data_IF_026102522275
#
_entry.id   IF_026102522275
#
_cell.length_a   1.000
_cell.length_b   1.000
_cell.length_c   1.000
_cell.angle_alpha   90.00
_cell.angle_beta   90.00
_cell.angle_gamma   90.00
#
_symmetry.space_group_name_H-M   'P 1'
#
loop_
_entity.id
_entity.type
_entity.pdbx_description
1 polymer ?
#
# COMPACT_ATOMS: atom_id res chain seq x y z
N UNK A 1 -2.64 24.59 0.55
CA UNK A 1 -3.22 23.39 -0.22
C UNK A 1 -3.06 22.22 0.43
N UNK A 2 -3.61 21.12 -0.50
CA UNK A 2 -3.88 19.59 0.09
C UNK A 2 -2.81 19.07 -1.32
N UNK A 3 -1.78 18.13 -1.13
CA UNK A 3 -1.04 18.29 -2.01
C UNK A 3 -1.02 16.71 -1.36
N UNK A 4 -1.08 16.03 -2.88
CA UNK A 4 -0.99 14.44 -2.55
C UNK A 4 -0.01 13.84 -4.07
N UNK A 5 0.68 12.89 -3.47
CA UNK A 5 1.38 12.37 -4.26
C UNK A 5 1.19 10.98 -4.86
N UNK A 6 0.78 10.91 -5.52
CA UNK A 6 0.20 9.42 -6.35
C UNK A 6 1.41 8.31 -6.76
N UNK A 7 1.53 7.43 -6.44
CA UNK A 7 2.45 6.14 -6.95
C UNK A 7 1.71 5.28 -7.29
N UNK A 8 1.37 4.52 -8.72
CA UNK A 8 0.63 3.29 -9.32
C UNK A 8 2.09 2.17 -9.42
N UNK A 9 1.87 0.94 -9.12
CA UNK A 9 2.99 -0.17 -8.92
C UNK A 9 1.99 -1.05 -9.55
N UNK A 10 2.49 -1.58 -10.34
CA UNK A 10 2.03 -3.23 -10.81
C UNK A 10 2.77 -4.06 -11.06
N UNK A 11 2.39 -5.75 -10.76
CA UNK A 11 3.42 -6.72 -10.88
C UNK A 11 2.37 -7.62 -11.75
N UNK A 12 3.49 -8.46 -12.77
CA UNK A 12 2.88 -8.73 -13.96
C UNK A 12 3.12 -10.25 -13.76
N UNK A 13 2.83 -11.01 -14.49
CA UNK A 13 3.28 -12.38 -14.39
C UNK A 13 2.60 -13.57 -13.15
N UNK A 14 2.26 -12.76 -12.31
CA UNK A 14 1.55 -13.57 -11.11
C UNK A 14 0.37 -14.57 -11.23
N UNK A 15 0.85 -15.81 -11.14
CA UNK A 15 0.08 -17.17 -12.16
C UNK A 15 -1.34 -17.25 -11.38
N UNK A 16 -0.65 -17.41 -9.77
CA UNK A 16 -1.31 -18.04 -8.70
C UNK A 16 -2.25 -17.07 -8.12
N UNK A 17 -3.05 -17.52 -7.75
CA UNK A 17 -3.73 -16.46 -6.79
C UNK A 17 -3.12 -16.07 -5.38
N UNK A 18 -2.83 -14.32 -5.30
CA UNK A 18 -2.31 -14.07 -4.22
C UNK A 18 -3.20 -14.17 -2.75
N UNK A 19 -2.54 -15.09 -2.30
CA UNK A 19 -3.27 -15.24 -0.69
C UNK A 19 -3.02 -13.72 0.14
N UNK A 20 -1.70 -13.51 0.57
CA UNK A 20 -1.15 -12.25 1.34
C UNK A 20 -0.43 -11.39 0.09
N UNK A 21 -0.22 -9.99 0.98
CA UNK A 21 0.38 -9.08 0.34
C UNK A 21 1.20 -8.15 1.62
N UNK A 22 2.11 -8.09 2.16
CA UNK A 22 2.69 -7.11 3.15
C UNK A 22 3.73 -5.97 2.13
N UNK A 23 3.22 -4.95 2.54
CA UNK A 23 3.71 -3.57 2.05
C UNK A 23 4.61 -2.83 2.88
N UNK A 24 5.91 -2.24 2.52
CA UNK A 24 6.72 -1.57 3.58
C UNK A 24 7.03 -0.29 3.06
N UNK A 25 6.66 0.39 3.74
CA UNK A 25 6.87 2.00 2.75
C UNK A 25 7.19 3.22 4.16
N UNK A 26 8.71 3.73 3.63
CA UNK A 26 9.42 4.15 4.36
C UNK A 26 9.77 5.42 4.09
N UNK A 27 9.50 6.01 2.29
CA UNK A 27 9.97 6.99 1.62
C UNK A 27 9.62 8.21 1.81
N UNK A 28 8.03 8.26 2.33
CA UNK A 28 7.84 9.76 3.28
C UNK A 28 7.85 9.87 4.30
N UNK A 29 8.11 8.95 5.41
CA UNK A 29 8.39 8.98 7.00
C UNK A 29 10.07 9.39 6.72
N UNK A 30 10.88 9.47 5.83
CA UNK A 30 12.17 9.68 6.32
C UNK A 30 12.34 11.18 6.65
N UNK A 31 11.17 11.65 5.75
CA UNK A 31 11.59 13.46 5.43
C UNK A 31 10.23 14.20 5.95
N UNK A 32 9.27 13.37 6.18
CA UNK A 32 7.54 13.94 6.91
C UNK A 32 6.90 12.87 7.59
N UNK A 33 7.61 13.62 8.91
CA UNK A 33 6.75 12.72 10.20
C UNK A 33 4.68 12.60 10.36
N UNK A 34 4.35 13.96 9.34
CA UNK A 34 2.93 14.38 9.52
C UNK A 34 1.73 13.70 8.19
N UNK A 35 2.51 12.71 7.06
CA UNK A 35 1.81 12.46 6.57
C UNK A 35 1.30 11.22 6.55
N UNK A 36 0.37 10.58 6.05
CA UNK A 36 -0.37 9.60 5.69
C UNK A 36 -0.70 8.78 4.56
N UNK A 37 0.11 7.49 4.41
CA UNK A 37 0.01 6.55 3.68
C UNK A 37 -0.96 5.26 3.36
N UNK A 38 -1.98 6.00 1.76
CA UNK A 38 -3.33 5.85 1.76
C UNK A 38 -2.87 4.30 0.47
N UNK A 39 -3.48 2.98 0.59
CA UNK A 39 -2.86 2.09 0.12
C UNK A 39 -3.68 1.66 -1.04
N UNK A 40 -4.19 1.45 -1.59
CA UNK A 40 -5.39 1.05 -2.70
C UNK A 40 -4.68 -0.37 -3.20
N UNK A 41 -5.45 -1.57 -3.33
CA UNK A 41 -4.67 -2.87 -3.67
C UNK A 41 -5.29 -3.27 -4.67
N UNK A 42 -5.46 -3.71 -5.58
CA UNK A 42 -6.01 -5.38 -6.37
C UNK A 42 -5.60 -6.11 -6.66
N UNK A 43 -5.87 -7.20 -6.14
CA UNK A 43 -5.62 -8.50 -6.16
C UNK A 43 -6.20 -9.44 -6.77
N UNK A 44 -6.08 -10.20 -8.17
CA UNK A 44 -7.50 -10.65 -9.14
C UNK A 44 -8.83 -10.19 -9.10
N UNK A 45 -9.47 -10.71 -8.58
CA UNK A 45 -11.14 -10.02 -8.44
C UNK A 45 -11.37 -9.08 -7.23
N UNK A 46 -10.35 -9.01 -6.10
CA UNK A 46 -10.22 -9.05 -4.38
C UNK A 46 -9.83 -7.33 -4.58
N UNK A 47 -10.06 -6.72 -4.25
CA UNK A 47 -9.80 -5.03 -3.55
C UNK A 47 -9.86 -4.83 -2.24
N UNK A 48 -8.68 -4.02 -1.97
CA UNK A 48 -8.72 -3.47 -0.49
C UNK A 48 -7.98 -2.25 -0.34
N UNK A 49 -8.36 -1.82 0.78
CA UNK A 49 -7.81 -0.40 1.07
C UNK A 49 -7.33 -0.17 2.02
N UNK A 50 -6.53 0.33 2.33
CA UNK A 50 -5.92 0.72 4.15
C UNK A 50 -5.56 1.67 3.86
N UNK A 51 -5.49 2.38 5.08
CA UNK A 51 -4.29 3.69 5.59
C UNK A 51 -3.58 3.21 6.62
N UNK A 52 -2.17 3.74 6.27
CA UNK A 52 -0.95 3.54 7.19
C UNK A 52 -0.78 5.16 7.69
N UNK A 53 -1.00 5.12 9.03
CA UNK A 53 -0.34 6.13 9.81
C UNK A 53 0.88 5.83 10.43
N UNK A 54 1.90 7.61 10.26
CA UNK A 54 2.95 7.22 11.07
C UNK A 54 2.78 7.11 12.46
N UNK A 55 3.48 6.12 13.48
CA UNK A 55 4.76 5.48 12.65
C UNK A 55 5.05 4.28 12.01
N UNK A 56 3.71 3.64 11.84
CA UNK A 56 3.71 2.61 11.25
C UNK A 56 4.64 2.04 10.08
N UNK A 57 5.14 1.51 9.34
CA UNK A 57 5.85 1.02 8.30
C UNK A 57 5.64 -0.04 6.99
N UNK A 58 4.43 -0.88 8.08
CA UNK A 58 3.93 -2.15 7.17
C UNK A 58 2.91 -2.12 7.19
N UNK A 59 2.16 -2.73 6.40
CA UNK A 59 0.70 -3.17 6.02
C UNK A 59 0.86 -4.65 5.41
N UNK A 60 -0.10 -5.21 6.37
CA UNK A 60 -0.66 -6.36 5.73
C UNK A 60 -1.75 -6.70 5.38
N UNK A 61 -2.13 -7.48 3.89
CA UNK A 61 -3.47 -7.18 3.58
C UNK A 61 -3.87 -9.32 3.55
N UNK A 62 -4.67 -9.67 3.84
CA UNK A 62 -4.80 -11.06 3.16
C UNK A 62 -5.70 -11.36 2.39
N UNK A 63 -6.18 -12.02 1.18
CA UNK A 63 -7.21 -12.05 0.01
C UNK A 63 -7.54 -13.79 0.39
N UNK A 64 -9.03 -13.77 0.40
CA UNK A 64 -10.01 -14.98 0.12
C UNK A 64 -9.60 -15.94 -0.89
#
# INVERSE_FOLDING_TARGET
>A
DREATYVYLEVEGVNASVRSLEVYAKLLYEQFSDQVNIFHVTAGKSKKSTKLDYPAQTVRLSFE
#
